data_IF_976971954872
#
_entry.id   IF_976971954872
#
_cell.length_a   1.000
_cell.length_b   1.000
_cell.length_c   1.000
_cell.angle_alpha   90.00
_cell.angle_beta   90.00
_cell.angle_gamma   90.00
#
_symmetry.space_group_name_H-M   'P 1'
#
loop_
_entity.id
_entity.type
_entity.pdbx_description
1 polymer ?
#
# COMPACT_ATOMS: atom_id res chain seq x y z
N UNK A 1 -4.36 75.17 -37.46
CA UNK A 1 -4.63 74.02 -37.10
C UNK A 1 -4.90 73.76 -35.48
N UNK A 2 -6.20 74.38 -35.15
CA UNK A 2 -7.04 73.16 -35.25
C UNK A 2 -7.62 71.50 -34.68
N UNK A 3 -8.47 71.76 -33.64
CA UNK A 3 -8.35 70.60 -32.75
C UNK A 3 -8.70 69.34 -33.73
N UNK A 4 -8.60 69.43 -34.90
CA UNK A 4 -9.12 68.23 -36.02
C UNK A 4 -7.57 67.41 -36.20
N UNK A 5 -6.45 67.94 -35.76
CA UNK A 5 -4.89 67.41 -35.90
C UNK A 5 -4.68 66.11 -35.13
N UNK A 6 -5.06 66.64 -33.62
CA UNK A 6 -4.89 65.68 -32.74
C UNK A 6 -6.01 64.25 -33.04
N UNK A 7 -7.12 64.28 -33.19
CA UNK A 7 -8.12 63.76 -33.76
C UNK A 7 -7.60 62.19 -34.82
N UNK A 8 -6.97 63.04 -35.64
CA UNK A 8 -6.09 62.16 -36.87
C UNK A 8 -5.18 61.33 -36.15
N UNK A 9 -4.44 61.57 -35.42
CA UNK A 9 -3.30 60.84 -34.45
C UNK A 9 -3.75 60.11 -33.97
N UNK A 10 -4.78 59.77 -32.72
CA UNK A 10 -5.20 58.71 -31.58
C UNK A 10 -6.06 57.56 -32.79
N UNK A 11 -6.62 58.05 -34.17
CA UNK A 11 -7.30 56.82 -34.87
C UNK A 11 -6.26 56.50 -35.81
N UNK A 12 -5.29 56.59 -36.48
CA UNK A 12 -4.06 56.25 -36.52
C UNK A 12 -3.23 55.02 -35.66
N UNK A 13 -3.03 55.45 -34.66
CA UNK A 13 -2.58 54.26 -33.41
C UNK A 13 -3.26 53.24 -33.27
N UNK A 14 -4.84 53.27 -33.28
CA UNK A 14 -5.80 52.02 -33.26
C UNK A 14 -5.98 51.41 -34.69
N UNK A 15 -5.41 51.72 -35.56
CA UNK A 15 -5.83 50.97 -36.91
C UNK A 15 -4.51 49.80 -36.77
N UNK A 16 -3.63 49.37 -35.86
CA UNK A 16 -2.83 48.64 -36.16
C UNK A 16 -2.76 47.00 -34.81
N UNK A 17 -4.02 47.19 -33.90
CA UNK A 17 -4.50 46.13 -33.38
C UNK A 17 -5.26 45.16 -33.46
N UNK A 18 -5.98 45.53 -34.34
CA UNK A 18 -7.43 44.62 -34.68
C UNK A 18 -7.11 44.34 -36.47
N UNK A 19 -6.25 43.10 -36.89
CA UNK A 19 -6.88 42.15 -37.85
C UNK A 19 -6.20 40.51 -37.87
N UNK A 20 -6.35 40.38 -36.76
CA UNK A 20 -5.84 39.09 -37.35
C UNK A 20 -6.68 37.40 -36.63
N UNK A 21 -8.24 38.23 -37.01
CA UNK A 21 -9.53 37.69 -36.87
C UNK A 21 -9.47 36.45 -37.63
N UNK A 22 -9.05 34.93 -37.50
CA UNK A 22 -9.10 33.90 -38.31
C UNK A 22 -10.47 32.89 -38.30
N UNK A 23 -10.98 33.78 -39.07
CA UNK A 23 -12.69 32.84 -39.91
C UNK A 23 -12.75 31.73 -39.13
N UNK A 24 -14.16 31.63 -38.81
CA UNK A 24 -14.58 30.41 -38.02
C UNK A 24 -14.02 29.03 -39.06
N UNK A 25 -14.00 29.39 -40.22
CA UNK A 25 -13.87 28.46 -41.23
C UNK A 25 -12.49 28.12 -41.30
N UNK A 26 -11.31 29.04 -41.38
CA UNK A 26 -9.53 29.46 -40.59
C UNK A 26 -9.63 28.29 -39.73
N UNK A 27 -10.09 28.50 -38.66
CA UNK A 27 -10.18 28.04 -36.91
C UNK A 27 -10.59 26.25 -37.43
N UNK A 28 -11.86 26.02 -37.97
CA UNK A 28 -11.86 24.69 -38.25
C UNK A 28 -10.93 24.16 -39.00
N UNK A 29 -10.41 24.55 -40.32
CA UNK A 29 -9.21 23.88 -41.02
C UNK A 29 -7.98 23.66 -40.04
N UNK A 30 -7.56 24.33 -39.19
CA UNK A 30 -6.45 24.27 -38.59
C UNK A 30 -7.05 23.56 -37.05
N UNK A 31 -7.75 23.49 -36.80
CA UNK A 31 -8.37 22.24 -35.52
C UNK A 31 -8.08 20.72 -36.31
N UNK A 32 -8.90 20.50 -37.45
CA UNK A 32 -8.74 19.41 -38.79
C UNK A 32 -6.91 18.76 -38.96
N UNK A 33 -6.49 19.81 -39.02
CA UNK A 33 -5.24 19.81 -39.39
C UNK A 33 -4.18 19.42 -37.84
N UNK A 34 -4.16 19.97 -37.03
CA UNK A 34 -3.75 19.35 -35.27
C UNK A 34 -4.54 18.17 -35.48
N UNK A 35 -5.69 17.92 -35.39
CA UNK A 35 -6.21 16.80 -34.78
C UNK A 35 -5.37 15.81 -35.75
N UNK A 36 -5.38 15.60 -37.05
CA UNK A 36 -4.67 14.96 -37.95
C UNK A 36 -3.36 14.70 -37.68
N UNK A 37 -2.72 15.70 -37.61
CA UNK A 37 -0.96 15.15 -36.49
C UNK A 37 -1.04 15.16 -35.02
N UNK A 38 -2.20 14.80 -34.36
CA UNK A 38 -1.52 14.49 -33.32
C UNK A 38 -2.17 12.94 -33.30
N UNK A 39 -3.15 12.44 -34.26
CA UNK A 39 -3.61 10.81 -34.62
C UNK A 39 -2.02 10.35 -35.18
N UNK A 40 -1.48 10.92 -35.52
CA UNK A 40 -0.19 11.02 -36.46
C UNK A 40 0.70 10.29 -35.19
N UNK A 41 0.87 11.34 -34.56
CA UNK A 41 2.05 11.53 -33.36
C UNK A 41 1.63 10.03 -32.31
N UNK A 42 0.14 10.11 -31.99
CA UNK A 42 0.17 8.63 -31.35
C UNK A 42 0.19 7.57 -32.06
N UNK A 43 -0.06 7.60 -33.18
CA UNK A 43 0.65 6.18 -33.95
C UNK A 43 1.90 6.30 -33.87
N UNK A 44 2.85 7.18 -34.36
CA UNK A 44 4.07 6.86 -33.61
C UNK A 44 4.38 6.76 -32.46
N UNK A 45 3.84 7.16 -31.41
CA UNK A 45 4.17 6.74 -30.26
C UNK A 45 3.80 5.62 -29.79
N UNK A 46 2.46 5.09 -30.03
CA UNK A 46 2.27 3.50 -30.02
C UNK A 46 3.47 2.61 -30.68
N UNK A 47 3.73 3.17 -31.84
CA UNK A 47 4.67 1.93 -32.52
C UNK A 47 5.86 2.10 -31.86
N UNK A 48 6.61 3.04 -31.36
CA UNK A 48 8.07 3.18 -30.43
C UNK A 48 7.97 2.88 -28.87
N UNK A 49 6.52 2.99 -28.16
CA UNK A 49 6.47 1.89 -27.24
C UNK A 49 6.24 0.90 -27.59
N UNK A 50 5.68 -0.11 -28.39
CA UNK A 50 5.96 -1.56 -28.66
C UNK A 50 7.26 -2.05 -28.81
N UNK A 51 7.97 -1.23 -29.49
CA UNK A 51 9.40 -1.29 -29.71
C UNK A 51 10.26 -1.10 -28.40
N UNK A 52 10.13 -0.18 -27.40
CA UNK A 52 10.63 -0.06 -26.20
C UNK A 52 10.48 -1.53 -25.92
N UNK A 53 9.04 -1.76 -25.63
CA UNK A 53 8.73 -2.99 -24.66
C UNK A 53 9.03 -4.21 -25.25
N UNK A 54 9.26 -4.75 -26.52
CA UNK A 54 10.54 -5.48 -27.13
C UNK A 54 11.79 -5.51 -26.48
N UNK A 55 12.28 -4.24 -26.60
CA UNK A 55 13.58 -4.16 -26.06
C UNK A 55 13.99 -4.46 -24.61
N UNK A 56 13.07 -3.89 -23.78
CA UNK A 56 12.84 -3.98 -22.29
C UNK A 56 13.08 -5.83 -22.19
N UNK A 57 12.15 -6.55 -23.05
CA UNK A 57 11.97 -7.51 -23.01
C UNK A 57 13.63 -8.70 -23.13
N UNK A 58 13.70 -8.23 -24.17
CA UNK A 58 15.60 -8.94 -24.51
C UNK A 58 16.53 -8.68 -23.81
N UNK A 59 16.46 -7.44 -23.29
CA UNK A 59 16.93 -6.62 -22.33
C UNK A 59 17.53 -7.64 -20.45
N UNK A 60 15.87 -7.96 -20.60
CA UNK A 60 15.62 -8.64 -19.68
C UNK A 60 15.93 -10.21 -19.66
N UNK A 61 15.43 -10.85 -20.44
CA UNK A 61 15.86 -11.82 -20.51
C UNK A 61 17.52 -12.03 -21.10
N UNK A 62 18.39 -11.35 -21.85
CA UNK A 62 20.25 -11.09 -21.22
C UNK A 62 20.54 -10.83 -19.97
N UNK A 63 19.99 -10.31 -19.11
CA UNK A 63 19.91 -10.00 -17.50
C UNK A 63 19.56 -11.17 -17.27
N UNK A 64 18.93 -11.83 -17.26
CA UNK A 64 18.48 -13.22 -16.72
C UNK A 64 19.88 -14.00 -16.59
N UNK A 65 20.29 -14.17 -18.03
CA UNK A 65 21.22 -15.17 -18.41
C UNK A 65 22.54 -14.75 -17.38
N UNK A 66 22.58 -13.66 -17.35
CA UNK A 66 24.08 -12.99 -17.19
C UNK A 66 24.24 -12.90 -15.43
N UNK A 67 22.55 -12.97 -15.14
CA UNK A 67 22.80 -12.32 -13.28
C UNK A 67 23.50 -13.56 -13.00
N UNK A 68 24.48 -14.17 -12.12
CA UNK A 68 24.41 -15.28 -11.16
C UNK A 68 23.21 -15.48 -9.84
N UNK A 69 23.32 -16.57 -9.55
CA UNK A 69 22.37 -17.28 -8.25
C UNK A 69 23.80 -17.05 -7.27
N UNK A 70 22.50 -17.15 -6.05
CA UNK A 70 21.52 -16.41 -5.52
C UNK A 70 21.35 -15.05 -6.13
N UNK A 71 20.12 -14.60 -6.53
CA UNK A 71 19.72 -13.10 -6.76
C UNK A 71 18.70 -12.53 -5.85
N UNK A 72 19.04 -11.42 -5.09
CA UNK A 72 18.76 -11.09 -4.04
C UNK A 72 17.60 -10.26 -4.27
N UNK A 73 16.64 -9.71 -4.01
CA UNK A 73 15.32 -8.19 -4.23
C UNK A 73 15.25 -8.14 -2.66
N UNK A 74 15.72 -6.95 -2.46
CA UNK A 74 15.25 -6.43 -1.24
C UNK A 74 14.83 -4.86 -1.22
N UNK A 75 13.67 -4.71 0.09
CA UNK A 75 13.23 -3.32 0.26
C UNK A 75 12.47 -2.92 0.80
N UNK A 76 12.33 -2.05 1.29
CA UNK A 76 11.69 -1.34 2.54
C UNK A 76 10.60 0.16 2.23
N UNK A 77 9.79 -0.03 2.57
CA UNK A 77 8.39 0.55 2.07
C UNK A 77 8.40 1.62 4.02
N UNK A 78 8.31 2.49 4.01
CA UNK A 78 8.08 2.98 5.44
C UNK A 78 6.92 4.37 5.09
N UNK A 79 5.70 4.38 5.32
CA UNK A 79 4.97 5.14 5.64
C UNK A 79 4.36 5.81 7.67
N UNK A 80 4.50 7.31 7.02
CA UNK A 80 4.32 8.16 7.92
C UNK A 80 2.97 9.21 7.82
N UNK A 81 2.11 8.49 8.52
CA UNK A 81 0.30 9.49 8.48
C UNK A 81 0.69 10.61 9.54
N UNK A 82 0.46 11.74 9.61
CA UNK A 82 0.42 12.76 10.22
C UNK A 82 -0.99 13.52 10.85
N UNK A 83 -1.65 13.74 11.31
CA UNK A 83 -2.66 14.65 11.60
C UNK A 83 -2.93 15.56 12.71
N UNK A 84 -2.83 16.52 12.40
CA UNK A 84 -2.78 17.87 13.61
C UNK A 84 -4.27 18.30 13.44
N UNK A 85 -5.37 18.41 14.61
CA UNK A 85 -6.31 19.24 14.67
C UNK A 85 -6.48 20.36 15.67
N UNK A 86 -7.48 21.26 15.58
CA UNK A 86 -6.93 22.47 16.56
C UNK A 86 -8.82 22.77 16.02
N UNK A 87 -9.09 23.00 17.42
CA UNK A 87 -11.21 23.63 17.60
C UNK A 87 -10.44 24.30 18.45
N UNK A 88 -11.27 25.80 18.30
CA UNK A 88 -11.43 27.07 19.26
C UNK A 88 -12.83 27.44 19.49
N UNK A 89 -13.72 27.21 20.35
CA UNK A 89 -14.84 27.61 20.46
C UNK A 89 -15.66 27.40 19.27
N UNK A 90 -15.78 25.57 18.89
CA UNK A 90 -16.90 24.81 18.02
C UNK A 90 -18.02 24.73 18.65
N UNK A 91 -19.06 25.22 18.86
CA UNK A 91 -20.09 25.35 19.71
C UNK A 91 -20.64 24.11 20.04
N UNK A 92 -20.65 23.52 18.71
CA UNK A 92 -22.10 22.48 18.33
C UNK A 92 -21.08 21.27 18.61
N UNK A 93 -20.18 20.93 19.56
CA UNK A 93 -19.95 20.11 20.34
C UNK A 93 -19.50 20.12 21.88
N UNK A 94 -19.59 18.85 23.01
CA UNK A 94 -19.60 18.18 23.99
C UNK A 94 -18.29 19.17 24.41
N UNK A 95 -17.11 19.31 23.89
CA UNK A 95 -15.49 19.66 23.72
C UNK A 95 -15.55 20.38 22.79
N UNK A 96 -15.72 21.90 23.07
CA UNK A 96 -15.49 23.07 21.74
C UNK A 96 -14.00 23.53 21.71
N UNK A 97 -13.39 23.61 22.41
CA UNK A 97 -11.71 23.86 22.39
C UNK A 97 -11.13 22.77 22.93
N UNK A 98 -10.79 21.67 21.31
CA UNK A 98 -9.72 20.83 21.33
C UNK A 98 -8.76 20.66 20.77
N UNK A 99 -7.97 20.29 21.27
CA UNK A 99 -6.73 19.67 20.09
C UNK A 99 -6.74 18.30 20.01
N UNK A 100 -6.48 17.57 18.50
CA UNK A 100 -6.45 16.09 17.84
C UNK A 100 -5.15 16.09 18.25
N UNK A 101 -4.66 14.89 17.99
CA UNK A 101 -3.20 14.56 17.55
C UNK A 101 -3.18 13.18 17.05
N UNK A 102 -3.05 12.29 15.83
CA UNK A 102 -3.09 11.40 15.58
C UNK A 102 -1.68 11.41 14.39
N UNK A 103 -0.82 10.03 15.33
CA UNK A 103 0.14 9.79 14.54
C UNK A 103 0.32 8.23 14.55
N UNK A 104 0.44 8.34 13.41
CA UNK A 104 0.57 6.58 12.59
C UNK A 104 1.72 6.03 11.82
N UNK A 105 2.23 4.83 11.50
CA UNK A 105 3.35 4.66 11.08
C UNK A 105 2.89 3.01 10.74
N UNK A 106 3.48 3.28 9.29
CA UNK A 106 3.73 1.46 9.11
C UNK A 106 4.94 1.29 8.23
N UNK A 107 5.78 -0.16 8.15
CA UNK A 107 6.55 -0.01 7.28
C UNK A 107 6.37 -1.67 7.42
N UNK A 108 7.03 -1.91 5.89
CA UNK A 108 7.01 -3.07 5.01
C UNK A 108 8.08 -2.95 4.95
N UNK A 109 9.35 -4.27 5.43
CA UNK A 109 10.29 -4.63 4.19
C UNK A 109 10.11 -5.82 4.01
N UNK A 110 11.56 -6.25 3.01
CA UNK A 110 11.36 -7.95 2.29
C UNK A 110 12.51 -7.90 1.86
N UNK A 111 12.96 -9.34 1.53
CA UNK A 111 14.37 -9.79 1.36
C UNK A 111 13.58 -11.35 0.60
N UNK A 112 14.25 -11.38 -0.04
CA UNK A 112 13.48 -12.46 -1.42
C UNK A 112 15.34 -12.98 -2.20
N UNK A 113 14.84 -13.96 -2.19
CA UNK A 113 16.24 -14.19 -2.71
C UNK A 113 15.86 -15.43 -3.95
N UNK A 114 16.25 -15.55 -5.27
CA UNK A 114 15.58 -16.41 -6.25
C UNK A 114 17.19 -17.24 -6.16
N UNK A 115 16.80 -18.74 -6.27
CA UNK A 115 18.10 -20.18 -6.63
C UNK A 115 17.54 -20.34 -7.84
N UNK A 116 18.30 -20.97 -8.13
CA UNK A 116 18.21 -22.45 -9.50
C UNK A 116 16.96 -22.87 -9.62
N UNK A 117 16.82 -23.50 -8.56
CA UNK A 117 15.57 -24.86 -7.79
C UNK A 117 15.24 -24.20 -6.99
N UNK A 118 15.31 -23.12 -6.33
CA UNK A 118 14.12 -23.25 -4.92
C UNK A 118 14.34 -20.92 -5.33
N UNK A 119 13.63 -20.61 -3.93
CA UNK A 119 13.44 -19.61 -3.70
C UNK A 119 13.19 -19.40 -1.83
N UNK A 120 13.78 -18.31 -1.39
CA UNK A 120 13.44 -18.04 -0.70
C UNK A 120 12.52 -16.91 -0.03
N UNK A 121 11.34 -16.29 0.05
CA UNK A 121 11.02 -15.37 0.15
C UNK A 121 10.23 -14.41 1.87
N UNK A 122 11.38 -13.20 2.69
CA UNK A 122 10.90 -12.82 3.46
C UNK A 122 10.27 -11.71 3.70
N UNK A 123 9.08 -11.97 4.64
CA UNK A 123 8.54 -10.90 5.10
C UNK A 123 8.92 -9.86 5.89
N UNK A 124 8.26 -8.49 6.45
CA UNK A 124 8.25 -7.97 7.43
C UNK A 124 7.34 -6.79 7.45
N UNK A 125 6.02 -6.61 8.63
CA UNK A 125 5.46 -5.50 8.62
C UNK A 125 5.32 -4.90 10.03
N UNK A 126 4.86 -3.92 9.72
CA UNK A 126 5.20 -3.15 11.54
C UNK A 126 3.78 -2.19 11.26
N UNK A 127 3.12 -2.16 11.99
CA UNK A 127 2.02 -0.67 12.14
C UNK A 127 1.27 -0.53 13.25
N UNK A 128 2.04 0.80 13.22
CA UNK A 128 1.82 1.42 15.24
C UNK A 128 0.90 2.93 14.81
N UNK A 129 0.32 2.91 15.68
CA UNK A 129 -0.65 4.16 15.57
C UNK A 129 -0.95 4.72 17.08
N UNK A 130 -1.06 5.92 17.12
CA UNK A 130 -1.39 6.52 18.59
C UNK A 130 -2.42 8.22 18.30
N UNK A 131 -3.21 8.07 19.25
CA UNK A 131 -4.01 9.54 19.28
C UNK A 131 -4.33 9.69 20.65
N UNK A 132 -4.37 11.06 20.63
CA UNK A 132 -4.59 12.00 21.87
C UNK A 132 -5.08 13.03 21.33
N UNK A 133 -6.26 13.31 22.41
CA UNK A 133 -7.60 14.29 22.28
C UNK A 133 -7.08 15.20 23.35
N UNK A 134 -7.15 16.19 23.87
CA UNK A 134 -6.80 17.23 24.57
C UNK A 134 -7.54 18.10 24.78
N UNK A 135 -8.59 18.50 26.00
CA UNK A 135 -9.73 19.50 26.38
C UNK A 135 -9.21 20.39 27.04
N UNK A 136 -8.83 21.62 26.38
CA UNK A 136 -7.80 22.68 26.92
C UNK A 136 -9.13 23.15 28.03
N UNK A 137 -10.16 23.10 27.92
CA UNK A 137 -10.72 23.39 29.26
C UNK A 137 -10.73 22.76 30.36
N UNK A 138 -9.98 21.56 30.81
CA UNK A 138 -9.81 21.09 31.60
C UNK A 138 -7.94 20.94 31.55
N UNK A 139 -7.78 20.82 33.16
CA UNK A 139 -6.70 20.80 33.71
C UNK A 139 -5.88 19.52 33.17
N UNK A 140 -4.53 20.16 33.23
CA UNK A 140 -4.14 18.53 32.68
C UNK A 140 -3.75 17.13 33.65
N UNK A 141 -4.64 17.33 34.98
CA UNK A 141 -4.35 16.40 35.65
C UNK A 141 -5.30 15.61 36.18
N UNK A 142 -6.94 16.48 35.17
CA UNK A 142 -8.07 15.23 35.25
C UNK A 142 -8.46 14.69 34.45
N UNK A 143 -7.94 14.81 32.96
CA UNK A 143 -8.66 14.25 31.72
C UNK A 143 -7.67 14.50 30.32
N UNK A 144 -6.99 15.31 30.14
CA UNK A 144 -5.89 15.57 28.97
C UNK A 144 -5.19 14.38 28.91
N UNK A 145 -6.02 13.30 28.39
CA UNK A 145 -5.81 11.83 28.44
C UNK A 145 -3.89 11.64 27.38
N UNK A 146 -3.25 11.15 27.93
CA UNK A 146 -1.83 10.38 27.44
C UNK A 146 -2.21 9.98 25.64
N UNK A 147 -1.60 9.62 25.24
CA UNK A 147 -1.17 8.85 23.77
C UNK A 147 -2.08 7.70 24.30
N UNK A 148 -3.25 7.12 23.57
CA UNK A 148 -3.56 5.93 23.64
C UNK A 148 -3.67 5.33 21.99
N UNK A 149 -3.08 3.87 21.93
CA UNK A 149 -2.64 3.10 21.16
C UNK A 149 -3.54 2.94 20.40
N UNK A 150 -3.55 3.66 19.00
CA UNK A 150 -5.17 3.39 17.95
C UNK A 150 -4.93 2.12 17.22
N UNK A 151 -3.64 1.83 16.66
CA UNK A 151 -3.37 0.53 15.59
C UNK A 151 -2.18 -0.10 16.02
N UNK A 152 -2.21 -1.23 16.20
CA UNK A 152 -0.77 -1.90 16.73
C UNK A 152 -0.95 -3.52 15.92
N UNK A 153 0.21 -4.06 14.97
CA UNK A 153 0.31 -4.91 14.19
C UNK A 153 1.66 -5.26 13.76
N UNK A 154 2.62 -6.21 14.55
CA UNK A 154 3.64 -6.68 13.88
C UNK A 154 3.23 -8.03 12.67
N UNK A 155 3.95 -8.26 12.03
CA UNK A 155 3.99 -9.58 11.36
C UNK A 155 5.07 -9.51 10.83
N UNK A 156 5.95 -10.93 11.08
CA UNK A 156 7.65 -11.75 9.76
C UNK A 156 6.77 -13.04 9.70
N UNK A 157 7.16 -13.08 8.16
CA UNK A 157 6.77 -14.05 7.07
C UNK A 157 8.30 -14.82 6.67
N UNK A 158 8.54 -16.02 6.54
CA UNK A 158 9.44 -16.38 5.89
C UNK A 158 8.72 -17.96 5.25
N UNK A 159 9.21 -17.57 3.63
CA UNK A 159 8.35 -19.04 2.96
C UNK A 159 10.00 -19.45 2.02
N UNK A 160 10.20 -20.45 2.36
CA UNK A 160 10.76 -21.01 1.36
C UNK A 160 10.32 -22.37 0.36
N UNK A 161 10.38 -22.20 -0.79
CA UNK A 161 10.07 -23.29 -1.99
C UNK A 161 10.89 -23.71 -2.69
N UNK A 162 10.39 -25.15 -3.02
CA UNK A 162 11.91 -25.70 -4.11
C UNK A 162 10.78 -25.86 -5.52
N UNK A 163 11.43 -25.42 -6.75
CA UNK A 163 10.45 -25.22 -7.71
C UNK A 163 10.18 -26.76 -8.37
N UNK A 164 9.44 -27.06 -8.79
CA UNK A 164 8.99 -28.03 -9.59
C UNK A 164 8.41 -27.76 -11.11
N UNK A 165 8.21 -26.51 -11.47
CA UNK A 165 8.19 -26.00 -12.45
C UNK A 165 8.09 -24.60 -12.34
N UNK A 166 8.35 -23.85 -13.71
CA UNK A 166 8.23 -22.30 -14.04
C UNK A 166 6.94 -21.67 -12.78
N UNK A 167 5.87 -22.28 -12.58
CA UNK A 167 4.96 -21.80 -11.75
C UNK A 167 4.39 -22.55 -10.58
N UNK A 168 5.16 -23.60 -10.76
CA UNK A 168 4.77 -24.13 -9.16
C UNK A 168 6.09 -25.01 -8.41
N UNK A 169 5.75 -24.37 -6.80
CA UNK A 169 6.74 -25.36 -6.03
C UNK A 169 6.20 -25.88 -4.85
N UNK A 170 7.40 -26.77 -4.26
CA UNK A 170 6.59 -27.07 -3.06
C UNK A 170 7.61 -25.97 -1.93
N UNK A 171 6.78 -26.15 -0.40
CA UNK A 171 7.12 -25.01 0.07
C UNK A 171 6.95 -24.98 1.58
N UNK A 172 7.21 -24.34 2.39
CA UNK A 172 6.93 -24.33 3.71
C UNK A 172 7.09 -22.81 4.14
N UNK A 173 6.40 -22.40 5.27
CA UNK A 173 6.07 -21.27 5.45
C UNK A 173 6.00 -20.73 7.19
N UNK A 174 6.98 -19.95 7.69
CA UNK A 174 6.47 -19.38 9.21
C UNK A 174 6.23 -18.34 8.71
N UNK A 175 5.27 -17.85 9.46
CA UNK A 175 4.37 -16.45 9.69
C UNK A 175 4.35 -16.51 11.52
N UNK A 176 4.94 -15.35 11.95
CA UNK A 176 4.49 -15.42 13.19
C UNK A 176 4.25 -13.51 13.52
N UNK A 177 2.58 -13.63 14.00
CA UNK A 177 2.48 -11.90 14.07
C UNK A 177 1.78 -11.95 15.94
N UNK A 178 1.82 -10.63 16.01
CA UNK A 178 1.31 -10.13 17.27
C UNK A 178 1.29 -8.41 17.60
N UNK A 179 0.92 -8.39 18.90
CA UNK A 179 1.10 -6.65 19.11
C UNK A 179 2.57 -6.18 19.82
N UNK A 180 2.75 -4.63 19.89
CA UNK A 180 4.16 -5.14 20.25
C UNK A 180 4.10 -3.67 21.49
N UNK A 181 3.38 -2.90 21.49
CA UNK A 181 3.02 -1.84 22.36
C UNK A 181 2.02 -2.50 23.33
N UNK A 182 2.46 -1.42 24.45
CA UNK A 182 1.57 -1.36 26.00
C UNK A 182 1.67 -2.96 26.92
N UNK A 183 2.76 -3.92 26.60
CA UNK A 183 3.27 -4.97 27.26
C UNK A 183 2.58 -6.13 26.37
N UNK A 184 2.04 -5.66 25.24
CA UNK A 184 1.36 -7.32 24.74
C UNK A 184 1.56 -7.76 23.67
N UNK A 185 3.08 -7.77 23.73
CA UNK A 185 4.25 -9.02 22.65
C UNK A 185 3.85 -10.15 23.33
N UNK A 186 3.90 -10.99 22.40
CA UNK A 186 2.98 -12.60 22.38
C UNK A 186 1.61 -12.86 23.54
N UNK A 187 0.75 -11.72 23.09
CA UNK A 187 -0.26 -11.82 24.24
C UNK A 187 -1.52 -11.08 23.34
N UNK A 188 -2.22 -11.32 22.34
CA UNK A 188 -1.90 -13.16 22.03
C UNK A 188 -0.57 -13.13 20.53
N UNK A 189 0.38 -14.21 20.88
CA UNK A 189 1.05 -13.96 19.36
C UNK A 189 0.54 -15.73 19.01
N UNK A 190 0.69 -15.51 17.31
CA UNK A 190 0.44 -16.14 16.47
C UNK A 190 1.70 -16.68 15.74
N UNK A 191 2.15 -18.12 15.75
CA UNK A 191 2.54 -18.43 15.13
C UNK A 191 2.23 -19.81 14.20
N UNK A 192 2.31 -19.27 12.55
CA UNK A 192 1.46 -20.48 11.74
C UNK A 192 3.06 -21.44 11.55
N UNK A 193 3.25 -21.89 11.36
CA UNK A 193 4.10 -23.50 10.44
C UNK A 193 3.18 -24.58 9.16
N UNK A 194 3.45 -23.95 7.96
CA UNK A 194 2.92 -24.55 7.24
C UNK A 194 3.38 -25.15 6.08
N UNK A 195 3.22 -25.78 5.25
CA UNK A 195 3.58 -26.75 4.17
C UNK A 195 2.55 -27.27 3.37
N UNK A 196 3.29 -27.16 2.18
CA UNK A 196 1.94 -27.13 0.99
C UNK A 196 2.97 -27.01 -0.21
N UNK A 197 1.90 -26.26 -1.52
CA UNK A 197 2.56 -25.79 -2.56
C UNK A 197 2.60 -24.25 -2.48
N UNK A 198 3.50 -23.32 -3.41
CA UNK A 198 3.23 -21.73 -3.96
C UNK A 198 3.09 -21.99 -5.42
N UNK A 199 2.48 -21.59 -5.87
CA UNK A 199 1.74 -21.45 -7.23
C UNK A 199 1.83 -19.42 -7.55
N UNK A 200 2.95 -19.49 -8.95
CA UNK A 200 2.89 -18.29 -9.44
C UNK A 200 2.44 -18.03 -10.83
N UNK A 201 1.10 -18.10 -10.70
CA UNK A 201 0.30 -18.11 -11.86
C UNK A 201 0.84 -16.69 -13.27
N UNK A 202 1.07 -15.98 -12.41
CA UNK A 202 1.26 -14.20 -13.48
C UNK A 202 2.22 -13.74 -12.43
N UNK A 203 3.33 -12.99 -13.16
CA UNK A 203 4.42 -11.92 -12.62
C UNK A 203 3.69 -11.33 -11.94
N UNK A 204 4.51 -11.16 -10.76
CA UNK A 204 4.19 -10.25 -9.44
C UNK A 204 3.30 -10.73 -8.28
N UNK A 205 2.33 -12.17 -9.18
CA UNK A 205 1.23 -13.19 -8.13
C UNK A 205 2.05 -14.16 -7.48
N UNK A 206 1.92 -14.23 -6.32
CA UNK A 206 2.59 -15.42 -5.68
C UNK A 206 1.20 -15.65 -4.50
N UNK A 207 1.04 -17.44 -4.75
CA UNK A 207 0.08 -18.07 -4.52
C UNK A 207 0.66 -18.61 -3.48
N UNK A 208 0.24 -18.47 -2.01
CA UNK A 208 0.71 -20.12 -0.67
C UNK A 208 -0.48 -20.46 -0.85
N UNK A 209 -0.19 -22.43 -0.90
CA UNK A 209 -1.70 -23.04 -0.61
C UNK A 209 -0.68 -24.13 0.95
N UNK A 210 -1.12 -23.95 1.73
CA UNK A 210 -0.49 -24.75 2.87
C UNK A 210 -1.03 -25.62 3.52
N UNK A 211 -2.01 -26.40 2.91
CA UNK A 211 -2.94 -27.56 3.35
C UNK A 211 -2.64 -28.13 4.92
N UNK A 212 -1.53 -28.11 5.57
CA UNK A 212 -0.92 -28.81 6.45
C UNK A 212 -0.54 -27.35 7.51
N UNK A 213 -1.12 -26.40 7.77
CA UNK A 213 -0.66 -25.12 8.65
C UNK A 213 -1.20 -25.82 10.46
N UNK A 214 -0.46 -25.68 10.93
CA UNK A 214 -0.75 -25.49 12.68
C UNK A 214 -0.80 -24.45 13.19
N UNK A 215 -1.49 -23.33 13.47
CA UNK A 215 -1.72 -22.19 14.11
C UNK A 215 -0.94 -22.28 15.57
N UNK A 216 -0.06 -22.36 16.12
CA UNK A 216 -0.01 -22.05 17.74
C UNK A 216 -0.64 -20.46 17.84
N UNK A 217 -0.99 -20.02 19.48
CA UNK A 217 -1.45 -19.34 19.96
C UNK A 217 -1.07 -19.13 21.13
N UNK A 218 -0.37 -18.46 21.82
CA UNK A 218 0.52 -17.91 23.00
C UNK A 218 -0.12 -16.88 23.35
N UNK A 219 -0.67 -16.96 24.69
CA UNK A 219 -1.18 -16.00 25.43
C UNK A 219 -1.24 -16.11 26.82
N UNK A 220 -1.16 -15.10 27.70
CA UNK A 220 -0.64 -15.32 28.81
C UNK A 220 -2.61 -14.48 29.37
N UNK A 221 -3.27 -14.80 28.91
CA UNK A 221 -4.71 -13.83 28.81
C UNK A 221 -5.54 -14.87 29.61
N UNK A 222 -6.66 -13.94 29.97
CA UNK A 222 -8.24 -14.86 30.77
C UNK A 222 -8.50 -15.69 29.80
N UNK A 223 -8.27 -15.12 28.41
CA UNK A 223 -9.31 -15.81 27.58
C UNK A 223 -8.71 -17.06 26.95
N UNK A 224 -9.36 -17.96 26.81
CA UNK A 224 -8.70 -19.38 25.82
C UNK A 224 -8.68 -19.38 24.34
N UNK A 225 -7.75 -18.91 24.73
CA UNK A 225 -7.18 -18.84 22.88
C UNK A 225 -6.93 -20.02 22.37
N UNK A 226 -7.32 -21.14 21.14
CA UNK A 226 -7.00 -22.13 20.55
C UNK A 226 -5.94 -22.27 19.72
N UNK A 227 -5.20 -23.30 19.54
CA UNK A 227 -4.25 -23.92 18.82
C UNK A 227 -4.69 -24.67 17.85
N UNK A 228 -5.13 -24.77 16.57
CA UNK A 228 -5.45 -25.45 15.26
C UNK A 228 -4.95 -26.41 14.72
N UNK A 229 -4.74 -27.07 13.62
CA UNK A 229 -4.46 -27.32 12.45
C UNK A 229 -5.59 -26.95 11.37
N UNK A 230 -5.00 -26.37 10.33
CA UNK A 230 -5.75 -25.87 9.03
C UNK A 230 -5.29 -25.67 7.98
N UNK A 231 -5.50 -24.93 7.24
CA UNK A 231 -5.25 -24.83 5.81
C UNK A 231 -4.61 -23.22 5.91
N UNK A 232 -3.56 -22.50 5.58
CA UNK A 232 -3.01 -21.31 5.09
C UNK A 232 -3.44 -21.25 3.55
N UNK A 233 -3.50 -20.06 3.49
CA UNK A 233 -3.43 -19.25 2.48
C UNK A 233 -3.37 -17.93 1.96
N UNK A 234 -1.91 -17.79 1.51
CA UNK A 234 -1.66 -16.28 1.23
C UNK A 234 -1.76 -15.89 -0.11
N UNK A 235 -1.78 -14.47 -0.74
CA UNK A 235 -2.05 -14.04 -2.03
C UNK A 235 -1.07 -12.99 -1.36
N UNK A 236 -0.05 -12.65 -2.23
CA UNK A 236 0.82 -11.39 -2.22
C UNK A 236 0.80 -11.28 -4.36
N UNK A 237 0.51 -10.07 -4.31
CA UNK A 237 0.57 -8.94 -5.36
C UNK A 237 0.91 -7.91 -5.45
N UNK A 238 2.42 -7.37 -6.31
CA UNK A 238 2.76 -6.09 -6.32
C UNK A 238 3.36 -5.66 -7.32
N UNK A 239 2.30 -4.75 -8.15
CA UNK A 239 2.55 -3.97 -9.24
C UNK A 239 2.37 -2.48 -9.30
N UNK A 240 3.12 -1.96 -10.33
CA UNK A 240 3.13 -0.22 -10.77
C UNK A 240 1.67 -0.70 -11.24
N UNK A 241 0.51 0.03 -11.17
CA UNK A 241 -1.06 -0.24 -12.15
C UNK A 241 -0.94 1.14 -13.07
N UNK A 242 -0.61 2.52 -12.42
CA UNK A 242 -0.10 3.30 -13.60
C UNK A 242 1.12 4.07 -13.27
N UNK A 243 1.60 5.09 -13.98
CA UNK A 243 2.99 5.71 -14.34
C UNK A 243 2.65 6.63 -12.51
N UNK A 244 3.98 6.32 -11.90
CA UNK A 244 3.81 6.68 -10.91
C UNK A 244 2.85 6.39 -9.34
N UNK A 245 2.16 5.18 -9.60
CA UNK A 245 1.46 4.53 -8.69
C UNK A 245 1.64 3.19 -8.18
N UNK A 246 2.64 2.64 -7.68
CA UNK A 246 2.46 1.43 -6.55
C UNK A 246 1.42 0.98 -6.23
N UNK A 247 1.09 -0.56 -6.28
CA UNK A 247 0.15 -1.17 -5.50
C UNK A 247 0.40 -2.31 -4.88
N UNK A 248 0.62 -2.27 -3.60
CA UNK A 248 0.50 -4.15 -3.06
C UNK A 248 -0.59 -4.54 -2.23
N UNK A 249 -0.87 -5.84 -2.40
CA UNK A 249 -1.78 -6.52 -1.86
C UNK A 249 -1.08 -7.55 -1.46
N UNK A 250 -1.48 -7.80 -0.34
CA UNK A 250 -1.37 -9.08 0.73
C UNK A 250 -2.95 -9.95 1.07
N UNK A 251 -2.98 -10.82 1.19
CA UNK A 251 -4.19 -11.44 1.82
C UNK A 251 -3.51 -12.37 2.49
N UNK A 252 -3.91 -12.84 3.82
CA UNK A 252 -3.42 -13.89 4.69
C UNK A 252 -4.29 -14.63 5.22
N UNK A 253 -4.83 -15.48 4.48
CA UNK A 253 -6.27 -16.51 5.56
C UNK A 253 -5.80 -17.87 6.22
N UNK A 254 -6.03 -18.42 7.46
CA UNK A 254 -5.68 -19.32 8.14
C UNK A 254 -7.26 -19.56 8.22
N UNK A 255 -7.64 -21.04 7.84
CA UNK A 255 -8.49 -22.05 7.61
C UNK A 255 -8.52 -23.19 8.91
N UNK A 256 -9.39 -22.55 10.06
CA UNK A 256 -9.12 -24.14 10.55
C UNK A 256 -9.80 -25.83 10.66
N UNK A 257 -9.34 -26.36 11.04
CA UNK A 257 -10.13 -27.97 10.37
C UNK A 257 -11.16 -28.44 11.61
N UNK A 258 -10.91 -27.47 13.01
CA UNK A 258 -11.31 -27.95 14.48
C UNK A 258 -12.58 -27.28 14.35
N UNK A 259 -12.25 -25.72 13.62
CA UNK A 259 -13.73 -24.58 13.82
C UNK A 259 -13.63 -23.98 12.96
N UNK A 260 -14.71 -23.01 12.42
CA UNK A 260 -15.02 -22.22 11.86
C UNK A 260 -14.50 -20.56 12.63
N UNK A 261 -14.84 -20.38 13.74
CA UNK A 261 -14.71 -19.58 14.84
C UNK A 261 -12.92 -19.74 14.67
N UNK A 262 -12.11 -20.60 15.11
CA UNK A 262 -10.93 -20.51 15.13
C UNK A 262 -9.99 -19.65 14.37
N UNK A 263 -10.67 -20.19 12.38
CA UNK A 263 -10.29 -19.35 11.08
C UNK A 263 -10.19 -17.98 11.69
N UNK A 264 -8.98 -16.93 11.20
CA UNK A 264 -8.91 -15.76 10.69
C UNK A 264 -8.39 -15.25 9.61
N UNK A 265 -8.58 -14.14 9.00
CA UNK A 265 -7.88 -13.76 7.69
C UNK A 265 -7.52 -12.01 8.09
N UNK A 266 -6.69 -11.64 7.14
CA UNK A 266 -6.41 -10.11 7.19
C UNK A 266 -5.64 -9.95 5.07
N UNK A 267 -6.32 -8.92 5.58
CA UNK A 267 -5.92 -8.38 3.84
C UNK A 267 -5.62 -6.81 4.12
N UNK A 268 -4.36 -6.48 3.36
CA UNK A 268 -3.73 -5.42 3.38
C UNK A 268 -3.68 -4.89 1.73
N UNK A 269 -3.93 -3.47 2.22
CA UNK A 269 -3.65 -2.96 0.28
C UNK A 269 -3.25 -1.78 0.54
N UNK A 270 -1.75 -1.92 -0.07
CA UNK A 270 -0.81 -0.37 0.21
C UNK A 270 -1.27 0.27 -1.35
N UNK A 271 -0.77 1.25 -1.07
CA UNK A 271 -0.34 2.37 -2.62
C UNK A 271 0.23 3.29 -2.10
N UNK A 272 1.14 3.42 -3.12
CA UNK A 272 2.63 4.50 -2.69
C UNK A 272 2.79 5.39 -4.50
N UNK A 273 2.69 6.86 -3.83
CA UNK A 273 3.04 7.63 -5.14
C UNK A 273 4.79 7.80 -5.59
N UNK A 274 5.69 6.92 -4.15
CA UNK A 274 6.89 7.18 -4.12
C UNK A 274 7.79 7.30 -5.82
N UNK A 275 8.11 8.68 -5.91
CA UNK A 275 9.14 8.66 -6.87
C UNK A 275 10.25 8.92 -6.73
N UNK A 276 11.47 8.38 -7.26
CA UNK A 276 13.02 8.04 -6.51
C UNK A 276 12.56 8.29 -5.18
N UNK A 277 11.70 7.41 -4.34
CA UNK A 277 12.25 6.58 -3.18
C UNK A 277 10.90 7.85 -1.97
N UNK A 278 10.32 8.94 -2.42
CA UNK A 278 9.51 9.73 -1.77
C UNK A 278 8.47 9.58 -2.35
N UNK A 279 7.45 9.62 -1.89
CA UNK A 279 6.11 9.82 -2.31
C UNK A 279 4.69 10.06 -1.14
N UNK A 280 3.18 9.89 -1.75
CA UNK A 280 2.33 9.55 -0.41
C UNK A 280 2.11 8.44 -0.63
N UNK A 281 1.85 7.29 0.71
CA UNK A 281 1.13 6.46 0.92
C UNK A 281 -0.37 6.21 1.31
N UNK A 282 -1.23 5.26 1.05
CA UNK A 282 -2.64 4.67 1.29
C UNK A 282 -2.20 3.61 1.85
N UNK A 283 -2.44 3.20 3.30
CA UNK A 283 -3.19 1.79 3.34
C UNK A 283 -3.73 1.62 3.82
N UNK A 284 -4.47 0.30 3.81
CA UNK A 284 -5.99 0.19 4.03
C UNK A 284 -5.90 -1.17 4.83
N UNK A 285 -6.15 -2.09 6.00
CA UNK A 285 -6.15 -2.94 6.16
C UNK A 285 -7.53 -3.63 6.61
N UNK A 286 -7.79 -4.83 6.20
CA UNK A 286 -9.51 -5.26 6.40
C UNK A 286 -8.57 -6.99 7.44
N UNK A 287 -9.62 -6.89 8.54
CA UNK A 287 -9.44 -8.05 9.35
C UNK A 287 -10.35 -8.57 9.48
N UNK A 288 -10.77 -10.57 9.74
CA UNK A 288 -11.53 -11.04 10.71
C UNK A 288 -10.88 -12.02 11.80
N UNK A 289 -11.05 -11.76 12.43
CA UNK A 289 -10.47 -13.14 13.83
C UNK A 289 -11.61 -12.88 15.19
N UNK A 290 -12.10 -14.12 14.71
CA UNK A 290 -13.18 -13.98 16.16
C UNK A 290 -12.94 -14.60 17.75
N UNK A 291 -11.81 -15.18 17.58
CA UNK A 291 -11.07 -15.42 18.83
C UNK A 291 -10.54 -13.79 19.52
N UNK A 292 -10.00 -13.37 18.67
CA UNK A 292 -9.99 -11.41 19.35
C UNK A 292 -10.72 -11.09 19.74
N UNK A 293 -12.12 -11.24 18.46
CA UNK A 293 -13.34 -10.34 18.94
C UNK A 293 -13.51 -10.97 20.02
N UNK A 294 -13.56 -12.35 20.79
CA UNK A 294 -14.42 -12.96 21.99
C UNK A 294 -13.29 -12.71 23.22
N UNK A 295 -12.05 -12.13 22.78
CA UNK A 295 -11.22 -11.71 23.91
C UNK A 295 -11.14 -10.69 24.66
N UNK A 296 -12.03 -9.40 23.54
CA UNK A 296 -12.81 -8.38 23.68
C UNK A 296 -13.40 -8.86 24.23
N UNK A 297 -14.49 -9.01 24.47
CA UNK A 297 -16.01 -8.66 25.07
C UNK A 297 -16.92 -9.06 24.18
N UNK A 298 -16.92 -9.11 22.56
CA UNK A 298 -17.72 -8.94 21.42
C UNK A 298 -18.44 -10.65 21.59
N UNK A 299 -19.55 -10.69 21.42
CA UNK A 299 -20.43 -11.79 20.94
C UNK A 299 -20.38 -12.31 19.24
N UNK A 300 -20.09 -11.38 18.37
CA UNK A 300 -20.19 -11.54 17.13
C UNK A 300 -18.49 -11.41 16.48
N UNK A 301 -17.87 -11.12 15.15
CA UNK A 301 -16.73 -11.22 14.59
C UNK A 301 -17.09 -10.03 13.82
N UNK A 302 -16.61 -8.61 14.65
CA UNK A 302 -16.97 -7.34 13.83
C UNK A 302 -15.77 -7.62 12.95
N UNK A 303 -15.80 -6.81 11.67
CA UNK A 303 -15.07 -6.27 10.99
C UNK A 303 -13.83 -5.42 11.17
N UNK A 304 -12.56 -5.60 11.45
CA UNK A 304 -12.03 -5.10 11.65
C UNK A 304 -11.06 -4.25 10.71
N UNK A 305 -11.07 -2.68 10.70
CA UNK A 305 -10.91 -1.89 9.99
C UNK A 305 -9.43 -0.66 10.25
N UNK A 306 -8.31 -0.69 9.34
CA UNK A 306 -7.55 0.94 9.79
C UNK A 306 -7.59 1.11 8.04
N UNK A 307 -7.02 2.53 8.19
CA UNK A 307 -6.45 3.12 6.99
C UNK A 307 -5.54 4.37 7.63
N UNK A 308 -4.82 4.93 6.73
CA UNK A 308 -3.46 5.12 7.00
C UNK A 308 -3.22 6.12 5.89
N UNK A 309 -3.29 6.92 5.53
CA UNK A 309 -2.51 8.10 4.56
C UNK A 309 -1.38 8.70 5.65
N UNK A 310 -0.10 9.08 4.45
CA UNK A 310 0.66 9.20 4.96
C UNK A 310 2.08 9.86 3.93
N UNK A 311 2.97 10.04 4.42
CA UNK A 311 4.13 10.38 3.70
C UNK A 311 4.99 9.27 3.84
N UNK A 312 5.54 8.69 2.77
CA UNK A 312 5.87 6.92 2.48
C UNK A 312 6.93 7.50 1.78
N UNK A 313 8.03 6.60 1.87
CA UNK A 313 9.53 6.55 1.58
C UNK A 313 9.85 5.02 1.30
N UNK A 314 10.34 4.92 0.23
CA UNK A 314 10.42 3.74 -0.70
C UNK A 314 11.96 3.46 -0.83
N UNK A 315 13.19 2.58 -0.68
CA UNK A 315 14.19 2.12 -0.83
C UNK A 315 13.76 0.36 -1.25
N UNK A 316 14.62 0.02 -2.77
CA UNK A 316 14.44 -0.83 -3.19
C UNK A 316 15.33 -1.15 -3.72
N UNK A 317 16.77 -2.68 -3.79
CA UNK A 317 17.59 -2.58 -4.17
C UNK A 317 17.08 -4.33 -4.93
N UNK A 318 17.67 -4.36 -5.89
CA UNK A 318 17.61 -5.63 -6.94
C UNK A 318 19.08 -5.96 -7.52
N UNK A 319 19.85 -6.72 -6.57
CA UNK A 319 20.94 -7.17 -7.24
C UNK A 319 21.23 -8.98 -7.62
#
# INVERSE_FOLDING_TARGET
MTKTTVLSFFVFMFSFSLVNAQTIEELTSQKAAKAAELAKLEGELGTLTGKVDALKGEVAALTEKLTPYPRWDSGLLGNLGLNFSNFNDWLSKDKPNTTAVNIGTSMNAFANADFEKSFWRNGMNLTLGWIKFDDKDVPDSEENGDFQVAADAFNITSLFGYKLSDKWAISTLGEYRTAVLDGKFNDPGYLDLGVGATWTPIQDLVVVIHPLNYNFVFSDSDFDFQSSLGAKVVADYTRKITKGVAWKSNLSAFLSYKDGDLSNWTWVNGFSTAVKGVGIGLDIGLRGNKQEALAAGKTDNPLQTYWLLGFSYNISSKK
#
